data_IF_998161087175
#
_entry.id   IF_998161087175
#
_cell.length_a   1.000
_cell.length_b   1.000
_cell.length_c   1.000
_cell.angle_alpha   90.00
_cell.angle_beta   90.00
_cell.angle_gamma   90.00
#
_symmetry.space_group_name_H-M   'P 1'
#
loop_
_entity.id
_entity.type
_entity.pdbx_description
1 polymer ?
#
# COMPACT_ATOMS: atom_id res chain seq x y z
N UNK A 1 38.83 0.38 18.38
CA UNK A 1 37.58 1.23 19.14
C UNK A 1 36.84 0.59 17.70
N UNK A 2 35.43 0.28 17.56
CA UNK A 2 34.74 0.55 16.74
C UNK A 2 33.97 1.58 16.18
N UNK A 3 34.55 2.35 15.43
CA UNK A 3 33.90 4.02 15.12
C UNK A 3 32.66 3.66 14.20
N UNK A 4 31.05 4.21 14.38
CA UNK A 4 30.30 4.10 14.36
C UNK A 4 30.28 5.25 12.88
N UNK A 5 30.01 5.05 11.62
CA UNK A 5 30.13 6.52 10.93
C UNK A 5 28.51 6.41 10.19
N UNK A 6 27.85 7.51 10.20
CA UNK A 6 26.49 7.82 9.44
C UNK A 6 26.82 8.72 8.49
N UNK A 7 26.28 8.60 7.35
CA UNK A 7 26.12 9.49 5.97
C UNK A 7 24.67 10.13 6.37
N UNK A 8 24.63 11.44 5.80
CA UNK A 8 23.56 12.49 5.76
C UNK A 8 23.08 12.57 4.05
N UNK A 9 22.10 12.47 3.69
CA UNK A 9 22.27 12.83 2.39
C UNK A 9 20.99 13.76 1.56
N UNK A 10 20.85 14.33 0.71
CA UNK A 10 19.44 15.44 0.17
C UNK A 10 19.71 14.75 -1.14
N UNK A 11 18.15 14.26 -1.25
CA UNK A 11 18.03 13.92 -2.74
C UNK A 11 17.20 15.11 -3.39
N UNK A 12 17.68 15.46 -4.91
CA UNK A 12 16.80 16.52 -5.37
C UNK A 12 15.95 15.75 -6.75
N UNK A 13 15.05 14.98 -6.33
CA UNK A 13 14.41 14.58 -7.44
C UNK A 13 13.67 15.39 -8.96
N UNK A 14 14.18 14.63 -9.92
CA UNK A 14 13.74 15.24 -11.18
C UNK A 14 12.02 15.39 -11.22
N UNK A 15 11.66 16.06 -12.27
CA UNK A 15 10.20 16.44 -12.58
C UNK A 15 9.69 14.88 -12.55
N UNK A 16 10.06 14.08 -13.18
CA UNK A 16 9.96 12.67 -13.73
C UNK A 16 9.39 12.11 -12.46
N UNK A 17 10.75 11.52 -11.44
CA UNK A 17 10.78 10.86 -10.37
C UNK A 17 9.65 11.91 -9.13
N UNK A 18 9.45 13.10 -8.79
CA UNK A 18 8.42 13.40 -8.10
C UNK A 18 7.11 13.02 -9.01
N UNK A 19 6.61 13.24 -10.14
CA UNK A 19 5.36 12.34 -10.47
C UNK A 19 5.33 11.19 -10.33
N UNK A 20 6.61 10.17 -10.38
CA UNK A 20 6.42 8.72 -10.22
C UNK A 20 6.08 8.70 -8.49
N UNK A 21 6.99 9.40 -7.67
CA UNK A 21 6.33 8.89 -6.26
C UNK A 21 5.19 9.06 -5.79
N UNK A 22 4.52 10.71 -6.55
CA UNK A 22 3.61 11.15 -6.21
C UNK A 22 2.17 10.39 -6.37
N UNK A 23 2.83 9.03 -7.59
CA UNK A 23 1.52 8.21 -8.65
C UNK A 23 1.87 7.04 -7.36
N UNK A 24 2.98 6.76 -7.02
CA UNK A 24 2.93 5.27 -6.57
C UNK A 24 2.88 5.57 -4.78
N UNK A 25 2.80 6.68 -4.18
CA UNK A 25 2.11 6.99 -2.69
C UNK A 25 0.90 6.87 -3.01
N UNK A 26 -0.19 8.09 -3.66
CA UNK A 26 -0.94 7.51 -3.73
C UNK A 26 -1.77 6.27 -4.06
N UNK A 27 -1.41 5.42 -4.69
CA UNK A 27 -1.96 4.25 -5.35
C UNK A 27 -2.00 3.38 -4.30
N UNK A 28 -0.51 3.53 -3.33
CA UNK A 28 -0.30 2.81 -1.85
C UNK A 28 -1.36 2.76 -1.17
N UNK A 29 -1.65 4.42 -1.18
CA UNK A 29 -2.33 4.52 0.11
C UNK A 29 -3.68 4.00 -0.25
N UNK A 30 -4.40 4.48 -1.52
CA UNK A 30 -5.60 4.17 -1.77
C UNK A 30 -5.45 2.57 -1.53
N UNK A 31 -4.56 1.63 -2.30
CA UNK A 31 -4.93 0.47 -2.08
C UNK A 31 -5.25 -0.23 -0.63
N UNK A 32 -4.29 0.62 0.41
CA UNK A 32 -4.45 0.32 2.04
C UNK A 32 -5.75 0.44 2.74
N UNK A 33 -6.12 1.51 2.38
CA UNK A 33 -7.24 2.44 2.84
C UNK A 33 -8.70 0.75 1.59
N UNK A 34 -8.47 1.06 0.23
CA UNK A 34 -9.68 0.32 -0.35
C UNK A 34 -9.86 -0.90 0.27
N UNK A 35 -8.66 -1.91 0.77
CA UNK A 35 -8.30 -3.17 0.92
C UNK A 35 -8.95 -3.30 2.12
N UNK A 36 -8.16 -2.64 3.45
CA UNK A 36 -8.97 -2.18 4.51
C UNK A 36 -10.37 -2.17 4.75
N UNK A 37 -10.97 -1.30 3.97
CA UNK A 37 -12.49 -0.62 4.26
C UNK A 37 -13.15 -2.29 4.08
N UNK A 38 -13.00 -3.01 2.56
CA UNK A 38 -13.65 -4.03 2.09
C UNK A 38 -13.54 -4.96 2.83
N UNK A 39 -12.38 -5.39 3.74
CA UNK A 39 -12.44 -6.25 4.57
C UNK A 39 -12.96 -6.24 6.20
N UNK A 40 -13.19 -4.90 6.12
CA UNK A 40 -14.12 -4.53 7.41
C UNK A 40 -15.93 -4.69 7.29
N UNK A 41 -16.01 -4.39 5.96
CA UNK A 41 -17.09 -4.57 5.30
C UNK A 41 -17.36 -6.01 5.69
N UNK A 42 -16.78 -6.98 4.29
CA UNK A 42 -17.39 -8.13 4.24
C UNK A 42 -17.09 -8.82 6.20
N UNK A 43 -16.68 -8.46 6.89
CA UNK A 43 -16.11 -9.24 8.65
C UNK A 43 -17.25 -8.72 8.52
N UNK A 44 -17.95 -7.25 8.77
CA UNK A 44 -19.34 -7.35 9.55
C UNK A 44 -20.37 -8.44 9.01
N UNK A 45 -20.42 -8.63 7.47
CA UNK A 45 -21.78 -8.77 6.91
C UNK A 45 -21.44 -10.29 6.79
N UNK A 46 -20.28 -11.62 6.96
CA UNK A 46 -20.34 -12.80 6.70
C UNK A 46 -19.55 -13.25 8.24
N UNK A 47 -18.87 -12.11 9.27
CA UNK A 47 -17.91 -12.96 10.17
C UNK A 47 -16.58 -13.57 9.56
N UNK A 48 -16.61 -13.74 8.62
CA UNK A 48 -15.12 -14.08 7.85
C UNK A 48 -14.50 -13.04 7.39
N UNK A 49 -12.88 -13.59 7.03
CA UNK A 49 -11.69 -13.11 6.92
C UNK A 49 -11.73 -12.96 5.22
N UNK A 50 -12.01 -11.57 4.89
CA UNK A 50 -11.61 -11.58 3.17
C UNK A 50 -10.06 -11.65 2.74
N UNK A 51 -10.48 -12.78 1.60
CA UNK A 51 -8.86 -13.03 1.03
C UNK A 51 -8.78 -12.08 -0.39
N UNK A 52 -8.85 -10.69 -0.69
CA UNK A 52 -8.78 -9.92 -1.40
C UNK A 52 -6.76 -9.38 -1.91
N UNK A 53 -6.55 -9.12 -3.24
CA UNK A 53 -5.25 -8.99 -3.71
C UNK A 53 -5.82 -7.48 -4.56
N UNK A 54 -4.06 -6.67 -4.36
CA UNK A 54 -4.61 -5.57 -5.65
C UNK A 54 -5.00 -5.38 -6.72
N UNK A 55 -4.72 -6.92 -7.61
CA UNK A 55 -4.87 -6.87 -8.83
C UNK A 55 -6.43 -7.26 -9.34
N UNK A 56 -7.32 -7.43 -8.33
CA UNK A 56 -8.83 -7.29 -8.59
C UNK A 56 -9.05 -5.86 -8.83
N UNK A 57 -8.22 -4.93 -7.99
CA UNK A 57 -9.11 -3.38 -8.62
C UNK A 57 -8.15 -2.83 -9.48
N UNK A 58 -7.49 -3.67 -10.14
CA UNK A 58 -6.48 -3.33 -11.33
C UNK A 58 -7.62 -2.81 -13.04
N UNK A 59 -8.60 -3.44 -12.78
CA UNK A 59 -9.70 -3.23 -13.72
C UNK A 59 -10.71 -2.34 -13.51
N UNK A 60 -10.99 -1.80 -12.08
CA UNK A 60 -11.83 -0.83 -11.68
C UNK A 60 -11.12 0.24 -12.04
N UNK A 61 -9.83 0.18 -11.44
CA UNK A 61 -8.48 1.65 -11.57
C UNK A 61 -7.75 1.43 -12.40
N UNK A 62 -7.57 1.30 -13.58
CA UNK A 62 -6.34 1.25 -14.84
C UNK A 62 -5.19 1.70 -14.08
N UNK A 63 -5.19 3.24 -13.37
CA UNK A 63 -3.82 4.05 -12.90
C UNK A 63 -3.17 3.20 -11.89
N UNK A 64 -3.34 2.05 -11.51
CA UNK A 64 -2.86 1.17 -10.52
C UNK A 64 -1.82 0.16 -11.06
N UNK A 65 -2.02 0.02 -12.55
CA UNK A 65 -1.26 -0.40 -13.65
C UNK A 65 0.27 0.22 -13.32
N UNK A 66 0.28 1.94 -13.44
CA UNK A 66 1.54 2.69 -13.45
C UNK A 66 2.62 2.22 -12.67
N UNK A 67 2.22 1.84 -11.19
CA UNK A 67 3.40 2.02 -10.22
C UNK A 67 3.71 0.26 -10.08
N UNK A 68 4.81 0.45 -9.62
CA UNK A 68 5.33 -1.00 -8.97
C UNK A 68 4.49 -1.47 -8.31
N UNK A 69 4.29 -2.91 -8.79
CA UNK A 69 3.48 -4.05 -8.27
C UNK A 69 4.06 -4.30 -6.63
N UNK A 70 5.30 -4.25 -6.48
CA UNK A 70 5.69 -4.92 -5.31
C UNK A 70 5.02 -3.62 -3.97
N UNK A 71 5.51 -2.05 -4.11
CA UNK A 71 4.45 -1.09 -3.37
C UNK A 71 2.99 -1.74 -3.31
N UNK A 72 2.37 -1.90 -4.10
CA UNK A 72 1.25 -2.44 -4.01
C UNK A 72 1.35 -3.67 -3.14
N UNK A 73 1.88 -5.07 -3.37
CA UNK A 73 1.66 -5.73 -2.85
C UNK A 73 2.11 -5.47 -0.99
N UNK A 74 3.19 -4.75 -0.97
CA UNK A 74 3.25 -4.15 0.61
C UNK A 74 1.79 -3.57 1.22
N UNK A 75 1.40 -2.93 0.46
CA UNK A 75 -0.07 -1.90 0.90
C UNK A 75 -0.71 -3.21 1.45
N UNK A 76 -1.07 -4.15 0.62
CA UNK A 76 -1.66 -4.92 0.97
C UNK A 76 -1.62 -5.59 2.22
N UNK A 77 -0.50 -6.62 2.47
CA UNK A 77 0.48 -7.36 3.44
C UNK A 77 0.31 -6.48 5.24
N UNK A 78 0.45 -4.61 5.12
CA UNK A 78 0.10 -3.94 5.98
C UNK A 78 -1.55 -3.73 6.47
N UNK A 79 -1.69 -3.47 5.27
CA UNK A 79 -3.62 -3.41 5.66
C UNK A 79 -4.05 -4.93 6.46
N UNK A 80 -3.22 -6.17 5.84
CA UNK A 80 -3.97 -7.44 6.70
C UNK A 80 -3.09 -7.21 8.24
N UNK A 81 -2.18 -6.99 8.09
CA UNK A 81 -1.80 -6.80 9.99
C UNK A 81 -2.88 -5.62 10.51
N UNK A 82 -3.23 -3.93 9.73
CA UNK A 82 -3.95 -3.18 10.40
C UNK A 82 -5.50 -4.07 11.11
N UNK A 83 -5.80 -4.59 9.90
CA UNK A 83 -7.53 -5.28 10.42
C UNK A 83 -7.39 -5.98 11.64
N UNK A 84 -6.18 -6.52 12.05
CA UNK A 84 -6.40 -7.31 13.28
C UNK A 84 -6.89 -7.10 14.41
N UNK A 85 -6.22 -5.76 14.86
CA UNK A 85 -6.79 -5.00 16.28
C UNK A 85 -8.40 -4.67 16.38
N UNK A 86 -9.00 -4.94 14.84
CA UNK A 86 -10.36 -4.11 14.96
C UNK A 86 -11.29 -5.30 15.01
N UNK A 87 -10.96 -6.76 14.81
CA UNK A 87 -11.68 -7.79 14.87
C UNK A 87 -11.71 -8.93 15.98
N UNK A 88 -10.85 -7.71 17.42
CA UNK A 88 -11.09 -8.27 18.76
C UNK A 88 -11.95 -7.83 19.49
#
# INVERSE_FOLDING_TARGET
MIVNKAYRYRIYPTTAQKMMFAKTFGCVRFIYNKMLSDRIDYYKETGQKLNNTPAQYKEDFPWLKEVDSLALANAQTESEQGIQPLLE
#
